data_IF_573731710509
#
_entry.id   IF_573731710509
#
_cell.length_a   1.000
_cell.length_b   1.000
_cell.length_c   1.000
_cell.angle_alpha   90.00
_cell.angle_beta   90.00
_cell.angle_gamma   90.00
#
_symmetry.space_group_name_H-M   'P 1'
#
loop_
_entity.id
_entity.type
_entity.pdbx_description
1 polymer ?
#
# COMPACT_ATOMS: atom_id res chain seq x y z
N UNK A 1 -15.82 8.70 9.30
CA UNK A 1 -15.94 9.10 7.72
C UNK A 1 -15.60 11.00 8.10
N UNK A 2 -14.76 11.56 6.91
CA UNK A 2 -13.89 12.57 7.12
C UNK A 2 -14.52 12.93 5.20
N UNK A 3 -15.84 13.84 4.83
CA UNK A 3 -16.19 13.84 3.79
C UNK A 3 -16.53 15.07 3.73
N UNK A 4 -16.47 15.64 2.65
CA UNK A 4 -17.07 17.01 2.20
C UNK A 4 -15.58 18.19 1.39
N UNK A 5 -15.60 18.78 0.76
CA UNK A 5 -14.68 20.12 0.25
C UNK A 5 -13.97 20.68 0.89
N UNK A 6 -15.01 20.88 2.39
CA UNK A 6 -14.02 21.86 3.56
C UNK A 6 -14.05 21.02 4.69
N UNK A 7 -13.53 19.82 3.94
CA UNK A 7 -12.69 19.24 5.33
C UNK A 7 -11.64 18.85 5.44
N UNK A 8 -10.97 19.47 6.07
CA UNK A 8 -9.36 19.82 5.90
C UNK A 8 -8.70 19.79 6.98
N UNK A 9 -7.52 19.35 7.03
CA UNK A 9 -6.63 19.72 8.20
C UNK A 9 -7.01 18.63 9.89
N UNK A 10 -7.93 17.98 9.51
CA UNK A 10 -8.29 16.80 10.68
C UNK A 10 -7.35 15.57 10.57
N UNK A 11 -7.01 15.40 12.09
CA UNK A 11 -6.32 13.69 12.28
C UNK A 11 -6.81 12.77 12.72
N UNK A 12 -6.32 11.70 12.66
CA UNK A 12 -7.15 10.66 13.32
C UNK A 12 -5.76 9.75 13.30
N UNK A 13 -5.43 9.86 14.67
CA UNK A 13 -4.29 9.59 15.65
C UNK A 13 -4.43 8.42 17.26
N UNK A 14 -3.57 7.86 17.09
CA UNK A 14 -3.33 6.29 18.01
C UNK A 14 -4.81 5.85 18.26
N UNK A 15 -5.67 5.39 17.53
CA UNK A 15 -6.69 4.88 17.61
C UNK A 15 -6.60 3.36 17.31
N UNK A 16 -7.74 2.71 17.67
CA UNK A 16 -7.66 1.11 17.64
C UNK A 16 -9.21 0.75 17.12
N UNK A 17 -8.95 0.84 15.48
CA UNK A 17 -10.17 0.83 14.61
C UNK A 17 -10.80 -0.48 13.95
N UNK A 18 -11.52 -1.19 14.36
CA UNK A 18 -12.06 -2.67 14.19
C UNK A 18 -11.22 -3.66 14.95
N UNK A 19 -10.05 -3.19 16.12
CA UNK A 19 -9.84 -4.61 17.14
C UNK A 19 -10.52 -3.87 18.47
N UNK A 20 -10.28 -4.81 19.24
CA UNK A 20 -10.86 -4.84 21.07
C UNK A 20 -9.63 -3.48 21.79
N UNK A 21 -10.29 -3.36 23.12
CA UNK A 21 -9.16 -2.29 23.71
C UNK A 21 -7.74 -2.71 24.12
N UNK A 22 -7.12 -3.96 23.59
CA UNK A 22 -6.19 -4.60 23.66
C UNK A 22 -5.18 -4.82 21.98
N UNK A 23 -6.08 -4.08 20.94
CA UNK A 23 -5.47 -3.87 19.77
C UNK A 23 -4.78 -5.71 19.23
N UNK A 24 -5.78 -6.50 19.57
CA UNK A 24 -5.49 -7.87 19.68
C UNK A 24 -6.38 -8.73 19.01
N UNK A 25 -7.76 -8.68 19.40
CA UNK A 25 -8.70 -9.51 18.65
C UNK A 25 -9.60 -8.31 17.60
N UNK A 26 -10.33 -9.22 16.80
CA UNK A 26 -10.88 -8.31 15.45
C UNK A 26 -12.41 -8.21 15.94
N UNK A 27 -12.80 -6.50 15.69
CA UNK A 27 -13.93 -6.01 16.33
C UNK A 27 -14.41 -5.12 15.22
N UNK A 28 -14.44 -6.14 13.75
CA UNK A 28 -14.24 -5.06 12.45
C UNK A 28 -15.84 -4.64 12.41
N UNK A 29 -15.03 -3.21 12.03
CA UNK A 29 -16.40 -2.66 10.82
C UNK A 29 -17.02 -3.35 9.53
N UNK A 30 -18.07 -3.49 9.74
CA UNK A 30 -18.75 -3.78 8.14
C UNK A 30 -18.57 -3.12 6.96
N UNK A 31 -17.89 -1.89 7.12
CA UNK A 31 -17.50 -0.95 6.04
C UNK A 31 -16.05 -1.05 6.30
N UNK A 32 -15.61 0.48 6.01
CA UNK A 32 -14.54 1.00 6.17
C UNK A 32 -13.72 1.47 7.74
N UNK A 33 -12.66 1.00 7.73
CA UNK A 33 -12.20 1.47 8.72
C UNK A 33 -12.28 3.19 9.11
N UNK A 34 -11.63 3.68 8.02
CA UNK A 34 -11.76 5.44 8.10
C UNK A 34 -12.08 4.99 6.39
N UNK A 35 -12.40 6.18 5.87
CA UNK A 35 -13.19 6.74 4.94
C UNK A 35 -12.82 8.22 4.74
N UNK A 36 -11.76 9.23 3.18
CA UNK A 36 -11.87 9.99 3.29
C UNK A 36 -12.48 10.10 1.94
N UNK A 37 -13.35 11.18 1.64
CA UNK A 37 -14.09 11.39 0.45
C UNK A 37 -15.08 12.88 0.19
N UNK A 38 -15.29 12.83 -0.98
CA UNK A 38 -16.32 14.22 -1.48
C UNK A 38 -15.62 15.24 -1.20
N UNK A 39 -14.08 15.22 -1.64
CA UNK A 39 -13.02 16.20 -2.14
C UNK A 39 -12.62 16.79 -0.48
N UNK A 40 -12.58 15.99 0.33
CA UNK A 40 -11.77 16.36 1.73
C UNK A 40 -10.11 15.98 0.95
N UNK A 41 -9.66 17.11 1.80
CA UNK A 41 -8.09 17.27 1.16
C UNK A 41 -7.46 17.49 2.73
N UNK A 42 -6.08 17.05 2.77
CA UNK A 42 -4.68 17.65 3.91
C UNK A 42 -5.37 16.98 4.91
N UNK A 43 -5.74 15.69 5.16
CA UNK A 43 -5.93 15.44 6.50
C UNK A 43 -4.83 14.28 6.58
N UNK A 44 -4.79 13.87 8.06
CA UNK A 44 -4.25 13.09 8.18
C UNK A 44 -4.59 11.94 8.96
N UNK A 45 -4.18 10.21 8.43
CA UNK A 45 -4.40 9.52 9.34
C UNK A 45 -2.95 8.92 9.96
N UNK A 46 -3.12 8.79 10.75
CA UNK A 46 -1.86 8.36 11.66
C UNK A 46 -1.22 9.68 12.25
N UNK A 47 0.28 9.22 12.26
CA UNK A 47 1.15 10.23 11.84
C UNK A 47 2.95 9.82 12.17
N UNK A 48 3.63 10.46 12.35
CA UNK A 48 5.16 10.30 12.58
C UNK A 48 5.82 10.14 14.07
N UNK A 49 4.82 10.93 14.75
CA UNK A 49 5.46 11.12 16.08
C UNK A 49 5.01 9.55 17.09
N UNK A 50 5.72 9.30 17.73
CA UNK A 50 5.27 8.20 18.86
C UNK A 50 3.91 8.01 19.56
N UNK A 51 2.89 7.16 18.72
CA UNK A 51 1.67 7.29 19.34
C UNK A 51 0.97 7.66 18.54
N UNK A 52 1.33 8.09 17.40
CA UNK A 52 0.65 8.89 16.26
C UNK A 52 -0.89 7.83 15.36
N UNK A 53 0.18 6.77 15.33
CA UNK A 53 -0.02 5.67 14.55
C UNK A 53 -1.49 4.94 15.12
N UNK A 54 -2.17 4.39 14.41
CA UNK A 54 -3.91 3.83 14.73
C UNK A 54 -3.42 2.31 14.16
N UNK A 55 -3.95 1.48 14.87
CA UNK A 55 -4.27 0.28 14.64
C UNK A 55 -5.53 -0.02 13.62
N UNK A 56 -5.53 -0.22 12.41
CA UNK A 56 -6.50 -0.40 12.00
C UNK A 56 -7.11 -2.15 11.34
N UNK A 57 -7.69 -2.79 11.68
CA UNK A 57 -7.79 -4.06 11.64
C UNK A 57 -9.05 -4.72 11.52
N UNK A 58 -9.39 -5.68 11.29
CA UNK A 58 -10.64 -6.29 11.17
C UNK A 58 -12.02 -5.84 10.10
N UNK A 59 -11.60 -4.59 9.74
CA UNK A 59 -12.84 -4.07 8.73
C UNK A 59 -12.50 -4.67 7.49
N UNK A 60 -13.88 -4.38 6.67
CA UNK A 60 -13.73 -4.94 5.15
C UNK A 60 -12.91 -3.91 4.14
N UNK A 61 -12.60 -2.80 4.43
CA UNK A 61 -11.38 -2.21 4.61
C UNK A 61 -10.80 -0.88 4.92
N UNK A 62 -9.48 -1.24 5.75
CA UNK A 62 -8.60 -0.52 6.86
C UNK A 62 -8.93 1.13 6.16
N UNK A 63 -8.42 1.39 5.17
CA UNK A 63 -8.34 3.01 4.86
C UNK A 63 -9.21 3.00 3.02
N UNK A 64 -9.82 4.00 3.13
CA UNK A 64 -10.37 4.18 1.61
C UNK A 64 -10.50 5.64 1.47
N UNK A 65 -9.88 6.15 0.72
CA UNK A 65 -9.96 7.23 -0.69
C UNK A 65 -10.69 7.13 -1.69
N UNK A 66 -11.63 7.98 -1.88
CA UNK A 66 -12.38 8.33 -2.86
C UNK A 66 -12.91 9.12 -3.30
N UNK A 67 -13.04 9.08 -4.89
CA UNK A 67 -13.41 10.96 -5.57
C UNK A 67 -12.21 11.50 -5.90
N UNK A 68 -12.55 11.93 -7.05
CA UNK A 68 -11.56 13.16 -7.95
C UNK A 68 -11.11 14.32 -7.15
N UNK A 69 -11.56 15.06 -6.28
CA UNK A 69 -10.93 16.06 -5.60
C UNK A 69 -10.49 15.78 -4.10
N UNK A 70 -10.40 14.65 -3.74
CA UNK A 70 -9.89 14.13 -2.73
C UNK A 70 -8.36 14.14 -2.71
N UNK A 71 -7.37 14.82 -2.52
CA UNK A 71 -5.81 14.85 -2.58
C UNK A 71 -5.64 15.63 -1.25
N UNK A 72 -4.10 15.19 -1.15
CA UNK A 72 -3.13 15.47 -0.27
C UNK A 72 -3.47 14.79 0.81
N UNK A 73 -4.26 14.41 1.70
CA UNK A 73 -4.64 13.45 2.74
C UNK A 73 -2.80 12.69 2.51
N UNK A 74 -2.66 12.19 4.03
CA UNK A 74 -1.43 11.52 4.45
C UNK A 74 -2.00 10.41 5.00
N UNK A 75 -1.14 9.27 5.13
CA UNK A 75 -1.68 7.94 5.07
C UNK A 75 -0.29 7.43 6.37
N UNK A 76 0.53 7.64 7.39
CA UNK A 76 1.13 7.45 7.88
C UNK A 76 1.85 7.07 9.33
N UNK A 77 2.66 6.04 9.50
CA UNK A 77 2.41 5.39 10.84
C UNK A 77 1.39 4.62 11.08
N UNK A 78 1.09 3.58 10.31
CA UNK A 78 -0.09 3.01 11.05
C UNK A 78 0.33 1.61 10.93
N UNK A 79 -0.09 1.03 11.81
CA UNK A 79 -0.58 -0.47 11.41
C UNK A 79 -2.03 -1.04 11.28
N UNK A 80 -2.18 -1.82 9.98
CA UNK A 80 -3.10 -1.45 9.29
C UNK A 80 -2.94 -3.75 8.64
N UNK A 81 -4.23 -4.28 9.29
CA UNK A 81 -3.99 -5.63 9.08
C UNK A 81 -3.55 -6.83 9.70
N UNK A 82 -2.53 -5.62 11.10
CA UNK A 82 -1.97 -6.70 11.88
C UNK A 82 -2.77 -6.35 13.21
N UNK A 83 -2.13 -6.57 14.32
CA UNK A 83 -2.39 -6.44 16.27
C UNK A 83 -1.64 -5.40 16.38
N UNK A 84 -1.87 -4.87 17.71
CA UNK A 84 -0.61 -3.51 17.94
C UNK A 84 0.88 -3.54 18.09
N UNK A 85 1.32 -4.75 17.82
CA UNK A 85 2.33 -5.36 17.92
C UNK A 85 2.99 -4.89 16.56
N UNK A 86 2.38 -5.01 15.61
CA UNK A 86 2.66 -5.27 14.38
C UNK A 86 3.31 -6.78 13.85
N UNK A 87 2.68 -7.42 14.62
CA UNK A 87 3.39 -8.77 14.71
C UNK A 87 2.66 -10.24 14.42
N UNK A 88 1.62 -9.99 14.79
CA UNK A 88 0.07 -10.84 14.41
C UNK A 88 -0.84 -10.16 13.18
N UNK A 89 -1.40 -11.13 12.06
CA UNK A 89 -2.36 -10.98 11.73
C UNK A 89 -3.94 -10.75 12.50
N UNK A 90 -4.26 -9.28 12.28
CA UNK A 90 -5.82 -8.70 12.38
C UNK A 90 -6.33 -8.86 11.46
N UNK A 91 -6.23 -9.38 10.11
CA UNK A 91 -6.58 -8.54 8.78
C UNK A 91 -7.74 -7.68 8.47
N UNK A 92 -7.89 -6.68 7.71
CA UNK A 92 -8.96 -6.60 6.73
C UNK A 92 -9.28 -7.14 5.76
N UNK A 93 -10.40 -6.99 4.59
CA UNK A 93 -9.95 -7.39 3.60
C UNK A 93 -9.43 -6.86 2.96
N UNK A 94 -9.20 -5.86 2.38
CA UNK A 94 -8.29 -4.45 1.84
C UNK A 94 -7.38 -3.64 2.62
N UNK A 95 -6.32 -3.79 3.02
CA UNK A 95 -5.74 -2.96 4.14
C UNK A 95 -6.03 -1.31 3.24
N UNK A 96 -5.44 -0.71 2.35
CA UNK A 96 -5.73 0.26 2.08
C UNK A 96 -6.34 0.25 0.23
N UNK A 97 -7.59 0.83 0.29
CA UNK A 97 -7.87 0.98 -1.44
C UNK A 97 -8.24 2.51 -1.86
N UNK A 98 -7.62 2.83 -3.06
CA UNK A 98 -7.68 4.43 -3.62
C UNK A 98 -8.76 4.65 -4.91
N UNK A 99 -9.74 4.85 -4.98
CA UNK A 99 -10.61 5.28 -6.33
C UNK A 99 -11.01 6.40 -6.66
N UNK A 100 -10.05 6.95 -7.56
CA UNK A 100 -10.08 8.21 -8.25
C UNK A 100 -9.54 9.08 -7.53
N UNK A 101 -9.12 8.94 -6.02
CA UNK A 101 -8.58 10.08 -5.32
C UNK A 101 -7.03 10.44 -5.89
N UNK A 102 -6.34 11.26 -5.73
CA UNK A 102 -5.41 11.56 -6.48
C UNK A 102 -4.15 12.55 -5.17
N UNK A 103 -2.71 12.38 -5.59
CA UNK A 103 -1.78 13.19 -5.18
C UNK A 103 -2.37 12.86 -3.34
N UNK A 104 -2.59 11.67 -2.73
CA UNK A 104 -2.17 11.62 -1.22
C UNK A 104 -0.86 10.65 -0.92
N UNK A 105 -0.41 10.93 0.19
CA UNK A 105 0.79 10.32 0.51
C UNK A 105 0.54 9.02 1.90
N UNK A 106 1.03 8.06 0.82
CA UNK A 106 1.12 6.72 1.99
C UNK A 106 2.38 6.13 2.03
N UNK A 107 2.82 6.45 3.43
CA UNK A 107 4.23 6.20 3.97
C UNK A 107 4.80 7.58 4.07
N UNK A 108 6.23 7.47 3.88
CA UNK A 108 7.35 8.64 3.53
C UNK A 108 8.93 7.87 4.01
N UNK A 109 9.79 8.41 3.78
CA UNK A 109 11.25 8.74 4.11
C UNK A 109 11.25 8.02 5.54
N UNK A 110 10.52 8.79 6.17
CA UNK A 110 11.17 8.75 7.84
C UNK A 110 10.60 7.15 8.62
N UNK A 111 11.27 6.54 9.34
CA UNK A 111 11.04 5.46 10.01
C UNK A 111 9.70 6.16 10.74
N UNK A 112 9.32 6.92 11.11
CA UNK A 112 8.23 7.10 11.83
C UNK A 112 6.67 7.07 10.60
N UNK A 113 7.37 7.52 9.81
CA UNK A 113 5.61 7.58 8.00
C UNK A 113 5.47 6.45 7.89
N UNK A 114 6.39 5.40 8.66
CA UNK A 114 6.51 3.70 7.67
C UNK A 114 4.60 3.64 8.21
N UNK A 115 4.19 2.96 7.55
CA UNK A 115 3.08 2.02 7.48
C UNK A 115 3.27 0.45 7.53
N UNK A 116 3.17 -0.49 8.46
CA UNK A 116 2.53 -1.89 8.15
C UNK A 116 1.34 -2.27 7.83
N UNK A 117 1.15 -2.65 6.47
CA UNK A 117 0.15 -3.01 5.80
C UNK A 117 0.44 -4.83 5.18
N UNK A 118 0.15 -5.37 5.99
CA UNK A 118 -0.02 -6.93 6.47
C UNK A 118 -1.30 -7.59 6.97
N UNK A 119 -1.64 -8.89 6.63
CA UNK A 119 -1.92 -9.54 7.04
C UNK A 119 -3.60 -9.50 6.76
N UNK A 120 -3.84 -8.46 5.52
CA UNK A 120 -5.17 -8.51 4.63
C UNK A 120 -5.08 -9.47 4.00
N UNK A 121 -6.54 -10.13 3.53
CA UNK A 121 -7.06 -10.98 2.84
C UNK A 121 -7.23 -10.97 1.74
N UNK A 122 -7.48 -9.76 1.05
CA UNK A 122 -7.22 -9.52 -0.69
C UNK A 122 -5.80 -9.01 -0.89
N UNK A 123 -6.08 -7.32 -0.97
CA UNK A 123 -5.39 -6.62 -1.06
C UNK A 123 -4.39 -5.52 0.03
N UNK A 124 -3.07 -5.65 -0.03
CA UNK A 124 -2.71 -4.75 1.03
C UNK A 124 -2.69 -2.91 0.37
N UNK A 125 -2.58 -3.10 -0.99
CA UNK A 125 -3.05 -1.46 -1.50
C UNK A 125 -3.59 -1.91 -2.65
N UNK A 126 -4.62 -1.11 -3.12
CA UNK A 126 -5.16 -1.32 -4.19
C UNK A 126 -5.67 0.17 -4.99
N UNK A 127 -5.07 0.07 -5.69
CA UNK A 127 -4.94 1.60 -6.60
C UNK A 127 -5.46 1.38 -8.08
N UNK A 128 -7.32 2.68 -8.34
CA UNK A 128 -7.58 2.77 -9.51
C UNK A 128 -7.61 4.18 -9.22
N UNK A 129 -6.56 5.19 -9.96
CA UNK A 129 -6.66 6.44 -9.82
C UNK A 129 -6.11 7.06 -10.85
N UNK A 130 -7.29 8.08 -11.22
CA UNK A 130 -6.64 8.65 -12.86
C UNK A 130 -5.09 9.22 -12.57
N UNK A 131 -4.85 10.06 -11.46
CA UNK A 131 -3.26 10.91 -11.11
C UNK A 131 -2.59 10.74 -10.04
N UNK A 132 -1.28 10.54 -10.00
CA UNK A 132 -0.56 9.82 -8.85
C UNK A 132 -0.61 10.14 -7.70
N UNK A 133 -0.23 8.97 -7.02
CA UNK A 133 0.02 8.99 -5.58
C UNK A 133 1.28 8.82 -5.57
N UNK A 134 1.70 8.71 -4.08
CA UNK A 134 2.99 8.55 -3.81
C UNK A 134 3.11 7.73 -2.56
N UNK A 135 3.54 6.47 -3.03
CA UNK A 135 3.46 5.11 -1.67
C UNK A 135 4.92 4.95 -1.70
N UNK A 136 5.85 5.67 -0.14
CA UNK A 136 7.05 5.28 -0.06
C UNK A 136 7.47 4.81 1.36
N UNK A 137 8.70 3.75 1.96
CA UNK A 137 9.08 4.00 3.00
C UNK A 137 7.96 2.51 3.85
N UNK A 138 7.17 2.17 3.32
CA UNK A 138 5.96 0.96 3.83
C UNK A 138 6.88 -0.13 3.44
N UNK A 139 6.65 -1.22 5.24
CA UNK A 139 6.37 -1.96 4.79
C UNK A 139 5.13 -3.11 4.38
N UNK A 140 4.98 -4.15 3.69
CA UNK A 140 4.21 -4.64 3.16
C UNK A 140 3.85 -6.03 3.14
N UNK A 141 3.16 -6.56 3.55
CA UNK A 141 3.38 -8.43 3.58
C UNK A 141 4.65 -9.07 4.67
N UNK A 142 5.42 -8.04 5.29
CA UNK A 142 5.95 -8.20 6.70
C UNK A 142 5.66 -7.54 8.06
N UNK A 143 6.46 -8.24 8.99
CA UNK A 143 5.78 -7.63 10.09
C UNK A 143 6.52 -5.91 10.22
N UNK A 144 6.53 -5.69 11.49
CA UNK A 144 6.87 -4.08 12.06
C UNK A 144 8.59 -3.85 11.91
N UNK A 145 9.24 -5.70 12.14
CA UNK A 145 10.58 -5.25 11.83
C UNK A 145 11.07 -5.05 10.37
N UNK A 146 10.57 -5.62 9.75
CA UNK A 146 10.69 -6.03 8.36
C UNK A 146 11.46 -7.32 7.90
N UNK A 147 11.35 -8.24 8.80
CA UNK A 147 12.21 -9.19 8.69
C UNK A 147 11.73 -10.43 8.59
N UNK A 148 10.22 -10.61 8.90
CA UNK A 148 9.66 -11.85 8.63
C UNK A 148 7.96 -11.63 7.47
N UNK A 149 7.39 -12.59 7.27
CA UNK A 149 6.36 -12.57 6.70
C UNK A 149 5.27 -13.11 7.53
N UNK A 150 4.36 -12.03 7.60
CA UNK A 150 3.16 -12.56 8.30
C UNK A 150 2.39 -13.22 7.75
N UNK A 151 2.08 -14.73 7.80
CA UNK A 151 1.19 -15.51 7.43
C UNK A 151 -0.03 -15.25 6.61
N UNK A 152 0.44 -15.20 5.24
CA UNK A 152 -0.42 -14.71 4.54
C UNK A 152 -1.41 -15.01 3.72
N UNK A 153 -2.69 -14.72 3.45
CA UNK A 153 -3.53 -14.34 2.50
C UNK A 153 -3.63 -13.21 2.09
N UNK A 154 -3.11 -12.15 1.63
CA UNK A 154 -3.14 -11.62 0.76
C UNK A 154 -2.91 -12.00 -0.68
N UNK A 155 -3.82 -12.01 -2.01
CA UNK A 155 -3.96 -12.51 -2.96
C UNK A 155 -2.56 -11.49 -3.99
N UNK A 156 -2.61 -10.15 -3.11
CA UNK A 156 -1.63 -9.11 -4.05
C UNK A 156 -0.97 -8.37 -2.77
N UNK A 157 -0.23 -7.90 -2.60
CA UNK A 157 0.53 -7.20 -2.35
C UNK A 157 -0.13 -5.81 -2.86
N UNK A 158 0.38 -5.66 -3.70
CA UNK A 158 -0.29 -4.39 -4.75
C UNK A 158 -1.18 -4.64 -5.99
N UNK A 159 -2.24 -4.01 -6.33
CA UNK A 159 -3.05 -4.32 -7.59
C UNK A 159 -3.18 -2.79 -7.72
N UNK A 160 -2.69 -2.76 -9.00
CA UNK A 160 -2.73 -1.66 -9.88
C UNK A 160 -3.77 -1.77 -11.00
N UNK A 161 -5.11 -1.12 -10.81
CA UNK A 161 -5.87 -1.42 -11.50
C UNK A 161 -6.81 -0.17 -12.24
N UNK A 162 -5.63 0.24 -13.38
CA UNK A 162 -6.01 1.80 -14.46
C UNK A 162 -5.29 2.61 -13.13
N UNK A 163 -4.47 2.08 -12.58
CA UNK A 163 -3.78 4.03 -12.02
C UNK A 163 -2.74 4.45 -13.01
N UNK A 164 -2.86 5.99 -12.76
CA UNK A 164 -2.02 6.65 -13.62
C UNK A 164 -1.31 7.73 -12.92
N UNK A 165 0.25 7.72 -13.38
CA UNK A 165 1.72 8.03 -12.81
C UNK A 165 2.06 8.11 -11.19
N UNK A 166 1.35 7.23 -10.38
CA UNK A 166 1.39 6.73 -9.62
C UNK A 166 3.26 6.63 -9.14
N UNK A 167 3.81 6.96 -7.54
CA UNK A 167 5.08 6.29 -7.28
C UNK A 167 5.19 5.49 -6.47
N UNK A 168 5.52 4.50 -6.67
CA UNK A 168 5.87 3.15 -6.00
C UNK A 168 7.32 3.57 -5.20
N UNK A 169 7.66 3.64 -4.14
CA UNK A 169 9.15 3.62 -4.02
C UNK A 169 9.76 5.08 -4.16
N UNK A 170 11.03 4.97 -4.48
CA UNK A 170 11.46 6.45 -4.96
C UNK A 170 13.33 6.53 -4.67
N UNK A 171 14.00 7.41 -5.21
CA UNK A 171 15.35 7.27 -5.60
C UNK A 171 16.01 7.87 -4.24
N UNK A 172 15.48 8.64 -3.18
CA UNK A 172 16.14 8.77 -1.91
C UNK A 172 16.14 7.74 -0.70
N UNK A 173 17.11 8.39 0.19
CA UNK A 173 16.94 7.25 1.29
C UNK A 173 15.77 7.11 1.82
N UNK A 174 14.94 6.05 2.15
CA UNK A 174 13.93 5.27 3.20
C UNK A 174 13.00 5.54 1.96
N UNK A 175 13.17 5.71 0.66
CA UNK A 175 11.34 6.46 0.37
C UNK A 175 11.02 4.52 -0.42
N UNK A 176 12.34 4.06 -0.53
CA UNK A 176 11.66 2.63 -1.09
C UNK A 176 11.06 1.68 -0.23
N UNK A 177 10.01 1.31 -0.70
CA UNK A 177 9.07 0.21 -0.01
C UNK A 177 9.86 -1.43 0.15
N UNK A 178 9.28 -2.15 1.21
CA UNK A 178 9.91 -3.36 1.61
C UNK A 178 8.15 -4.21 1.07
N UNK A 179 8.69 -5.21 -0.24
CA UNK A 179 6.98 -5.90 -0.61
C UNK A 179 7.80 -7.72 -0.28
N UNK A 180 7.26 -8.22 0.22
CA UNK A 180 6.80 -9.44 0.38
C UNK A 180 5.67 -10.46 1.00
N UNK A 181 5.72 -11.38 0.93
CA UNK A 181 5.50 -12.50 1.06
C UNK A 181 3.68 -12.93 0.78
N UNK A 182 3.56 -11.91 -0.44
CA UNK A 182 1.85 -12.06 -1.54
C UNK A 182 1.85 -12.97 -2.30
N UNK A 183 0.61 -12.83 -3.17
CA UNK A 183 0.57 -13.85 -4.34
C UNK A 183 1.75 -13.00 -5.64
N UNK A 184 1.22 -11.79 -5.62
CA UNK A 184 1.41 -10.67 -6.21
C UNK A 184 2.62 -10.00 -5.60
N UNK A 185 3.38 -9.18 -5.82
CA UNK A 185 4.59 -8.38 -5.08
C UNK A 185 3.68 -7.18 -5.65
N UNK A 186 3.67 -6.73 -7.04
CA UNK A 186 3.20 -5.83 -7.44
C UNK A 186 2.26 -6.19 -8.64
N UNK A 187 1.18 -6.14 -8.78
CA UNK A 187 0.32 -6.44 -10.21
C UNK A 187 -0.42 -5.20 -10.77
N UNK A 188 -0.19 -5.36 -12.00
CA UNK A 188 -0.44 -4.10 -12.89
C UNK A 188 -1.28 -4.88 -13.77
N UNK A 189 -2.61 -4.81 -13.84
CA UNK A 189 -3.77 -4.72 -14.57
C UNK A 189 -4.88 -4.34 -14.65
N UNK A 190 -5.73 -4.53 -15.41
CA UNK A 190 -6.98 -3.64 -16.16
C UNK A 190 -8.22 -4.82 -15.99
N UNK A 191 -8.74 -4.57 -15.14
CA UNK A 191 -10.04 -5.80 -15.16
C UNK A 191 -11.18 -5.26 -15.84
N UNK A 192 -11.36 -3.89 -16.32
CA UNK A 192 -12.35 -3.14 -17.20
C UNK A 192 -11.53 -2.65 -18.62
N UNK A 193 -12.37 -3.26 -19.37
CA UNK A 193 -12.05 -2.11 -21.10
C UNK A 193 -11.92 -0.48 -20.80
N UNK A 194 -10.57 -0.31 -21.17
CA UNK A 194 -10.05 1.60 -21.16
C UNK A 194 -9.36 1.38 -19.72
N UNK A 195 -8.95 0.97 -18.68
CA UNK A 195 -8.52 1.13 -17.73
C UNK A 195 -7.12 0.17 -18.07
N UNK A 196 -5.89 1.61 -18.20
CA UNK A 196 -4.85 0.69 -18.46
C UNK A 196 -3.94 1.63 -17.05
N UNK A 197 -2.83 0.67 -16.19
CA UNK A 197 -2.04 1.66 -15.72
C UNK A 197 -0.91 2.39 -16.74
N UNK A 198 -0.48 3.55 -16.44
CA UNK A 198 0.55 4.35 -17.52
C UNK A 198 0.97 4.77 -16.51
N UNK A 199 2.01 5.23 -17.47
CA UNK A 199 3.32 6.52 -16.36
C UNK A 199 3.92 6.06 -15.06
N UNK A 200 2.55 4.87 -14.50
CA UNK A 200 3.65 4.74 -12.76
C UNK A 200 5.20 4.00 -13.06
N UNK A 201 5.85 4.96 -12.15
CA UNK A 201 7.09 4.71 -11.80
C UNK A 201 7.26 3.90 -10.59
N UNK A 202 8.03 2.71 -10.32
CA UNK A 202 8.31 1.62 -9.44
C UNK A 202 9.52 1.89 -9.56
N UNK A 203 10.38 1.97 -8.03
CA UNK A 203 11.76 2.69 -8.38
C UNK A 203 12.35 2.63 -6.58
N UNK A 204 13.30 2.17 -6.37
CA UNK A 204 14.34 1.94 -5.04
C UNK A 204 13.80 1.10 -4.32
N UNK A 205 12.68 -0.14 -4.66
CA UNK A 205 12.14 -0.63 -3.74
C UNK A 205 12.45 -2.35 -3.55
N UNK A 206 12.50 -3.10 -2.54
CA UNK A 206 12.97 -4.04 -2.08
C UNK A 206 11.58 -5.23 -2.64
N UNK A 207 11.86 -6.43 -3.08
CA UNK A 207 10.77 -7.08 -3.41
C UNK A 207 10.85 -8.63 -3.78
N UNK A 208 10.67 -8.82 -2.93
CA UNK A 208 10.63 -10.59 -1.85
C UNK A 208 11.91 -10.67 -1.58
N UNK A 209 12.19 -9.43 -0.95
CA UNK A 209 13.30 -9.56 0.55
C UNK A 209 12.60 -9.52 1.56
N UNK A 210 13.85 -9.49 3.16
CA UNK A 210 13.62 -8.55 3.90
C UNK A 210 14.10 -7.14 3.81
N UNK A 211 13.91 -6.25 4.81
CA UNK A 211 14.18 -5.01 4.68
C UNK A 211 15.76 -4.61 4.61
N UNK A 212 16.50 -5.57 4.96
CA UNK A 212 17.74 -5.78 5.17
C UNK A 212 18.30 -6.16 3.24
N UNK A 213 17.23 -7.23 2.91
CA UNK A 213 17.56 -7.41 1.50
C UNK A 213 18.91 -8.39 1.29
N UNK A 214 18.75 -8.64 2.54
CA UNK A 214 19.71 -10.29 2.34
C UNK A 214 19.36 -11.72 2.94
N UNK A 215 18.08 -11.74 3.02
CA UNK A 215 17.31 -12.43 3.13
C UNK A 215 15.58 -12.80 2.05
N UNK A 216 15.50 -13.94 1.48
CA UNK A 216 14.37 -13.98 0.47
C UNK A 216 13.33 -14.27 1.77
N UNK A 217 12.14 -12.82 1.39
CA UNK A 217 10.55 -13.42 1.68
C UNK A 217 10.00 -12.96 0.59
N UNK A 218 9.66 -14.43 -0.32
CA UNK A 218 9.61 -14.26 -1.40
C UNK A 218 7.92 -13.80 -1.63
N UNK A 219 7.79 -13.02 -2.99
CA UNK A 219 5.87 -13.26 -3.18
C UNK A 219 5.96 -14.28 -4.44
N UNK A 220 5.03 -14.87 -4.62
CA UNK A 220 4.74 -15.65 -6.02
C UNK A 220 5.78 -14.77 -7.03
N UNK A 221 5.37 -14.13 -7.22
CA UNK A 221 5.96 -13.20 -8.29
C UNK A 221 6.10 -11.61 -8.03
N UNK A 222 7.23 -10.86 -8.45
CA UNK A 222 7.78 -9.88 -8.07
C UNK A 222 7.15 -9.28 -8.50
N UNK A 223 6.76 -8.67 -9.71
CA UNK A 223 6.54 -7.75 -10.20
C UNK A 223 5.47 -8.32 -11.94
N UNK A 224 4.01 -8.18 -11.68
CA UNK A 224 3.43 -8.98 -12.60
C UNK A 224 2.56 -8.24 -13.66
N UNK A 225 2.68 -8.26 -14.76
CA UNK A 225 1.62 -7.66 -15.49
C UNK A 225 1.11 -8.20 -16.34
N UNK A 226 -0.28 -8.33 -16.45
CA UNK A 226 -1.72 -8.93 -17.08
C UNK A 226 -1.91 -7.93 -18.49
N UNK A 227 -1.66 -8.29 -19.48
CA UNK A 227 -2.19 -7.52 -20.61
C UNK A 227 -3.48 -8.66 -20.50
N UNK A 228 -4.93 -8.63 -20.62
CA UNK A 228 -5.96 -8.86 -21.36
C UNK A 228 -6.77 -8.30 -22.45
N UNK A 229 -6.47 -8.71 -23.62
CA UNK A 229 -7.75 -7.49 -24.70
C UNK A 229 -6.98 -6.09 -24.65
N UNK A 230 -5.80 -5.88 -24.93
CA UNK A 230 -5.16 -4.74 -24.91
C UNK A 230 -5.54 -3.46 -23.61
N UNK A 231 -5.05 -4.33 -22.81
CA UNK A 231 -5.36 -3.73 -21.59
C UNK A 231 -4.31 -4.03 -20.60
N UNK A 232 -3.00 -3.65 -20.84
CA UNK A 232 -1.71 -3.76 -20.56
C UNK A 232 -1.26 -2.39 -20.30
N UNK A 233 -0.06 -2.51 -19.50
CA UNK A 233 0.38 -1.00 -18.57
C UNK A 233 1.26 -0.20 -19.64
N UNK A 234 0.92 0.85 -19.77
CA UNK A 234 1.73 1.76 -20.89
C UNK A 234 2.88 2.74 -20.11
N UNK A 235 3.73 2.80 -20.82
CA UNK A 235 4.70 3.58 -20.13
C UNK A 235 4.85 3.68 -18.34
N UNK A 236 4.71 2.45 -18.02
CA UNK A 236 5.39 2.17 -16.97
C UNK A 236 7.27 1.43 -16.89
N UNK A 237 7.42 2.68 -15.34
CA UNK A 237 9.03 2.70 -15.55
C UNK A 237 8.96 1.53 -14.25
N UNK A 238 9.99 0.58 -14.24
CA UNK A 238 10.54 -0.39 -13.55
C UNK A 238 11.78 -0.06 -13.24
N UNK A 239 12.24 0.42 -12.35
CA UNK A 239 14.14 1.11 -11.56
C UNK A 239 14.24 2.16 -12.94
N UNK A 240 15.05 2.74 -13.08
CA UNK A 240 15.80 3.66 -13.74
C UNK A 240 16.92 4.25 -13.75
N UNK A 241 18.03 5.15 -14.56
CA UNK A 241 19.22 5.14 -14.73
C UNK A 241 19.67 6.37 -13.21
N UNK A 242 18.74 7.18 -12.97
CA UNK A 242 18.76 8.15 -11.62
C UNK A 242 19.74 6.92 -10.39
N UNK A 243 20.60 7.59 -9.54
CA UNK A 243 20.79 7.03 -8.68
C UNK A 243 19.77 6.67 -7.70
N UNK A 244 19.93 5.83 -7.19
CA UNK A 244 18.89 5.25 -6.20
C UNK A 244 17.55 4.49 -7.06
N UNK A 245 17.01 4.83 -8.03
CA UNK A 245 16.20 4.06 -8.60
C UNK A 245 16.14 2.87 -8.94
N UNK A 246 16.85 2.06 -9.35
CA UNK A 246 17.12 0.81 -9.03
C UNK A 246 15.97 -0.21 -8.06
N UNK A 247 15.19 -0.94 -8.23
CA UNK A 247 14.83 -1.76 -7.65
C UNK A 247 15.49 -3.10 -7.13
N UNK A 248 15.54 -3.91 -5.84
CA UNK A 248 15.86 -5.50 -5.47
C UNK A 248 15.08 -6.19 -6.20
N UNK A 249 14.75 -7.09 -6.73
CA UNK A 249 13.77 -7.46 -7.01
C UNK A 249 14.00 -8.96 -7.07
N UNK A 250 14.35 -10.17 -6.05
CA UNK A 250 15.02 -11.05 -5.84
C UNK A 250 14.53 -12.18 -4.50
N UNK A 251 14.83 -13.37 -4.34
CA UNK A 251 14.12 -14.50 -3.56
C UNK A 251 12.56 -14.12 -3.97
N UNK A 252 11.89 -13.97 -4.84
CA UNK A 252 10.28 -14.58 -5.51
C UNK A 252 10.44 -15.73 -5.75
N UNK A 253 9.45 -16.41 -5.50
CA UNK A 253 9.20 -18.15 -5.66
C UNK A 253 9.10 -18.06 -7.38
N UNK A 254 8.83 -17.73 -8.18
CA UNK A 254 8.89 -17.69 -9.63
C UNK A 254 9.44 -16.47 -10.51
N UNK A 255 9.40 -15.59 -11.22
CA UNK A 255 9.78 -14.66 -12.18
C UNK A 255 9.59 -13.02 -10.97
N UNK A 256 11.07 -12.91 -11.14
CA UNK A 256 11.01 -11.16 -10.62
C UNK A 256 9.84 -10.37 -11.24
N UNK A 257 10.03 -10.57 -12.35
CA UNK A 257 9.25 -9.82 -13.45
C UNK A 257 8.80 -10.37 -14.02
N UNK A 258 7.50 -10.79 -15.04
CA UNK A 258 6.33 -11.09 -15.41
C UNK A 258 5.71 -10.12 -16.44
N UNK A 259 6.04 -9.55 -17.61
CA UNK A 259 5.21 -9.64 -18.77
C UNK A 259 4.33 -10.39 -19.58
N UNK A 260 2.80 -10.29 -19.44
CA UNK A 260 2.15 -10.93 -20.59
C UNK A 260 0.86 -10.16 -21.22
N UNK A 261 1.50 -10.55 -22.51
CA UNK A 261 0.26 -9.72 -23.89
C UNK A 261 -0.50 -10.96 -24.33
#
# INVERSE_FOLDING_TARGET
>A
NITGSTTTNNAVQGNYIGADVNGTVALGNAGNGVIVRDGATSNTIGGAAAGAGNVISGNNTGIYLEDLETTGNAILGNLIGTDRTGTARLGNVDGIAISNASRNRIGGPAPGERNVISGNTRYAVHLSSLAGNTIQGNYVGTDITGTTTQGVNNAHNFFLNGDANSLIGGTGPGEGNVIAGGGYGIWLGGTAANRHTTGTRIQGNKIGTNAAGTQARGNAWGIYFEGQDGHEGHDVSIGGTTAGAGNLISGNVLEGVLARG
#
